data_IF_797363208621
#
_entry.id   IF_797363208621
#
_cell.length_a   1.000
_cell.length_b   1.000
_cell.length_c   1.000
_cell.angle_alpha   90.00
_cell.angle_beta   90.00
_cell.angle_gamma   90.00
#
_symmetry.space_group_name_H-M   'P 1'
#
loop_
_entity.id
_entity.type
_entity.pdbx_description
1 polymer ?
#
# COMPACT_ATOMS: atom_id res chain seq x y z
N UNK A 1 -21.01 33.73 -19.67
CA UNK A 1 -20.01 33.24 -18.25
C UNK A 1 -19.12 33.13 -19.29
N UNK A 2 -17.72 33.33 -19.07
CA UNK A 2 -16.59 33.06 -19.99
C UNK A 2 -16.06 32.12 -19.76
N UNK A 3 -16.36 31.24 -21.14
CA UNK A 3 -16.04 29.61 -21.66
C UNK A 3 -14.71 29.52 -20.90
N UNK A 4 -14.40 28.81 -19.73
CA UNK A 4 -13.40 28.37 -18.92
C UNK A 4 -12.87 27.05 -20.27
N UNK A 5 -11.04 27.89 -20.47
CA UNK A 5 -10.42 26.87 -21.81
C UNK A 5 -10.32 25.79 -21.55
N UNK A 6 -10.98 25.29 -22.19
CA UNK A 6 -11.13 23.07 -21.78
C UNK A 6 -9.59 22.54 -21.95
N UNK A 7 -9.24 22.77 -21.21
CA UNK A 7 -7.51 22.05 -20.73
C UNK A 7 -7.50 20.77 -21.24
N UNK A 8 -6.85 19.90 -21.77
CA UNK A 8 -6.73 18.53 -21.76
C UNK A 8 -5.54 18.06 -20.83
N UNK A 9 -6.17 17.16 -19.37
CA UNK A 9 -5.20 17.07 -18.31
C UNK A 9 -4.95 15.67 -18.24
N UNK A 10 -4.18 15.13 -18.41
CA UNK A 10 -3.35 13.71 -18.25
C UNK A 10 -3.15 13.14 -16.47
N UNK A 11 -3.40 12.34 -15.95
CA UNK A 11 -3.50 11.64 -14.88
C UNK A 11 -2.99 10.86 -14.61
N UNK A 12 -1.64 10.22 -14.00
CA UNK A 12 -0.61 9.13 -14.42
C UNK A 12 -1.30 8.30 -13.13
N UNK A 13 -1.42 7.27 -12.82
CA UNK A 13 -1.73 6.61 -11.09
C UNK A 13 -3.44 6.41 -11.27
N UNK A 14 -4.30 5.52 -10.87
CA UNK A 14 -5.26 5.01 -10.63
C UNK A 14 -5.33 4.72 -9.23
N UNK A 15 -4.69 5.37 -7.96
CA UNK A 15 -4.97 5.67 -7.10
C UNK A 15 -5.45 6.66 -6.07
N UNK A 16 -5.37 6.82 -5.06
CA UNK A 16 -6.53 7.63 -4.63
C UNK A 16 -6.10 9.08 -4.94
N UNK A 17 -5.04 9.34 -5.20
CA UNK A 17 -4.98 11.05 -5.47
C UNK A 17 -5.19 11.35 -7.31
N UNK A 18 -4.93 9.94 -7.76
CA UNK A 18 -5.07 10.32 -9.24
C UNK A 18 -6.91 10.36 -9.10
N UNK A 19 -7.09 9.87 -8.70
CA UNK A 19 -9.10 9.44 -8.98
C UNK A 19 -9.51 10.48 -8.64
N UNK A 20 -9.11 11.18 -7.20
CA UNK A 20 -9.88 12.54 -7.06
C UNK A 20 -9.18 13.67 -7.79
N UNK A 21 -8.32 13.69 -8.11
CA UNK A 21 -8.02 14.75 -9.09
C UNK A 21 -8.60 14.64 -10.39
N UNK A 22 -9.15 13.52 -11.34
CA UNK A 22 -10.19 13.37 -12.35
C UNK A 22 -11.03 13.94 -12.23
N UNK A 23 -11.96 13.69 -10.48
CA UNK A 23 -13.21 13.99 -10.22
C UNK A 23 -13.81 15.53 -10.31
N UNK A 24 -12.20 15.74 -9.47
CA UNK A 24 -12.32 17.61 -9.39
C UNK A 24 -12.22 18.33 -10.47
N UNK A 25 -11.24 17.28 -11.86
CA UNK A 25 -11.00 18.19 -13.09
C UNK A 25 -12.17 18.09 -13.87
N UNK A 26 -12.90 16.82 -13.77
CA UNK A 26 -13.84 16.88 -14.35
C UNK A 26 -15.07 18.15 -13.83
N UNK A 27 -15.52 18.14 -12.50
CA UNK A 27 -16.05 18.73 -12.03
C UNK A 27 -16.19 20.32 -12.88
N UNK A 28 -14.87 20.60 -13.40
CA UNK A 28 -14.33 21.99 -13.30
C UNK A 28 -14.33 22.40 -15.35
N UNK A 29 -14.59 21.16 -15.61
CA UNK A 29 -15.20 21.12 -17.03
C UNK A 29 -13.91 20.96 -18.45
N UNK A 30 -12.81 20.29 -17.73
CA UNK A 30 -11.55 19.93 -18.17
C UNK A 30 -11.47 18.56 -18.98
N UNK A 31 -11.23 18.13 -20.14
CA UNK A 31 -10.79 16.85 -20.62
C UNK A 31 -9.34 16.35 -19.99
N UNK A 32 -10.22 14.86 -19.27
CA UNK A 32 -9.15 14.47 -18.28
C UNK A 32 -9.15 12.89 -18.94
N UNK A 33 -7.85 12.50 -19.06
CA UNK A 33 -7.51 11.24 -19.36
C UNK A 33 -6.75 10.69 -18.15
N UNK A 34 -7.41 9.44 -17.65
CA UNK A 34 -6.77 8.87 -16.69
C UNK A 34 -5.71 7.39 -17.25
N UNK A 35 -4.36 7.60 -16.94
CA UNK A 35 -3.52 6.30 -17.32
C UNK A 35 -3.37 5.73 -16.20
N UNK A 36 -3.48 4.52 -15.87
CA UNK A 36 -3.37 3.38 -14.73
C UNK A 36 -2.27 2.13 -15.19
N UNK A 37 -2.01 1.44 -14.51
CA UNK A 37 -1.26 0.15 -15.03
C UNK A 37 -1.71 -1.21 -14.25
N UNK A 38 -3.48 -0.87 -13.63
CA UNK A 38 -4.65 -1.67 -13.76
C UNK A 38 -5.49 -1.10 -13.67
N UNK A 39 -6.86 -1.48 -13.84
CA UNK A 39 -8.36 -1.55 -14.27
C UNK A 39 -8.92 -1.06 -12.96
N UNK A 40 -8.31 -1.18 -11.85
CA UNK A 40 -9.05 -1.26 -10.68
C UNK A 40 -8.10 0.34 -9.47
N UNK A 41 -9.16 1.07 -8.46
CA UNK A 41 -8.32 2.04 -7.67
C UNK A 41 -8.22 0.88 -6.53
N UNK A 42 -7.32 0.42 -6.00
CA UNK A 42 -7.16 -0.45 -4.52
C UNK A 42 -7.03 0.14 -3.16
N UNK A 43 -7.80 -0.37 -2.41
CA UNK A 43 -8.15 0.36 -1.44
C UNK A 43 -7.56 0.19 -0.29
N UNK A 44 -5.86 0.58 0.12
CA UNK A 44 -5.51 -0.25 0.78
C UNK A 44 -5.54 -0.21 2.49
N UNK A 45 -6.53 1.20 3.10
CA UNK A 45 -6.55 1.12 4.41
C UNK A 45 -7.49 -0.33 4.81
N UNK A 46 -8.39 -0.83 4.35
CA UNK A 46 -9.12 -1.94 4.16
C UNK A 46 -8.75 -3.41 3.62
N UNK A 47 -7.68 -3.19 2.95
CA UNK A 47 -6.92 -4.15 2.77
C UNK A 47 -6.32 -5.36 3.78
N UNK A 48 -5.68 -4.79 4.38
CA UNK A 48 -5.36 -5.36 6.18
C UNK A 48 -6.20 -6.42 6.12
N UNK A 49 -7.39 -6.55 6.22
CA UNK A 49 -8.17 -7.75 6.70
C UNK A 49 -7.98 -9.05 5.61
N UNK A 50 -7.58 -8.81 4.44
CA UNK A 50 -7.52 -9.84 3.22
C UNK A 50 -6.98 -11.02 3.89
N UNK A 51 -5.26 -10.62 4.67
CA UNK A 51 -4.49 -11.77 4.86
C UNK A 51 -4.80 -12.43 5.82
N UNK A 52 -5.85 -12.34 6.39
CA UNK A 52 -6.70 -13.07 7.80
C UNK A 52 -8.26 -13.28 7.49
N UNK A 53 -8.68 -13.40 5.85
CA UNK A 53 -9.69 -13.90 5.29
C UNK A 53 -11.04 -12.89 6.08
N UNK A 54 -10.95 -11.70 6.53
CA UNK A 54 -12.27 -11.27 7.02
C UNK A 54 -12.72 -9.77 5.91
N UNK A 55 -12.25 -10.35 4.61
CA UNK A 55 -12.49 -9.36 3.71
C UNK A 55 -12.13 -10.08 2.15
N UNK A 56 -12.58 -10.11 1.40
CA UNK A 56 -12.22 -10.76 0.04
C UNK A 56 -11.35 -9.53 -0.58
N UNK A 57 -10.41 -10.30 -1.49
CA UNK A 57 -9.55 -9.06 -2.29
C UNK A 57 -10.38 -8.18 -3.62
N UNK A 58 -11.83 -8.69 -3.92
CA UNK A 58 -12.10 -7.89 -5.04
C UNK A 58 -13.12 -6.99 -3.97
N UNK A 59 -13.60 -7.23 -2.77
CA UNK A 59 -14.21 -6.28 -1.74
C UNK A 59 -13.28 -4.83 -1.59
N UNK A 60 -12.22 -5.05 -1.79
CA UNK A 60 -11.08 -3.87 -1.94
C UNK A 60 -10.61 -3.00 -2.83
N UNK A 61 -11.34 -3.57 -3.56
CA UNK A 61 -11.24 -3.05 -5.10
C UNK A 61 -12.33 -1.91 -5.54
N UNK A 62 -12.07 -0.53 -6.20
CA UNK A 62 -12.69 -0.07 -6.72
C UNK A 62 -12.40 0.20 -8.75
N UNK A 63 -13.36 -0.60 -9.50
CA UNK A 63 -13.11 -0.29 -10.28
C UNK A 63 -13.33 0.39 -11.54
N UNK A 64 -12.19 0.97 -12.14
CA UNK A 64 -11.80 2.32 -12.68
C UNK A 64 -13.02 2.29 -13.63
N UNK A 65 -13.47 1.92 -14.50
CA UNK A 65 -14.53 1.29 -15.41
C UNK A 65 -16.04 2.28 -15.42
N UNK A 66 -15.93 1.71 -13.86
CA UNK A 66 -17.27 2.18 -13.08
C UNK A 66 -17.19 3.19 -12.28
N UNK A 67 -15.95 4.05 -11.96
CA UNK A 67 -15.64 5.42 -11.88
C UNK A 67 -15.80 6.29 -12.90
N UNK A 68 -14.84 5.46 -14.11
CA UNK A 68 -15.26 6.86 -15.28
C UNK A 68 -16.68 6.38 -16.19
N UNK A 69 -17.69 5.81 -16.04
CA UNK A 69 -19.10 5.42 -16.54
C UNK A 69 -20.01 7.10 -15.29
N UNK A 70 -19.39 6.82 -14.26
CA UNK A 70 -20.26 8.13 -13.59
C UNK A 70 -19.51 9.73 -13.81
N UNK A 71 -18.14 9.49 -13.74
CA UNK A 71 -17.47 10.85 -13.77
C UNK A 71 -16.71 11.09 -15.01
N UNK A 72 -17.22 10.41 -16.09
CA UNK A 72 -17.08 11.09 -17.69
C UNK A 72 -15.85 11.37 -17.81
N UNK A 73 -14.94 10.83 -17.80
CA UNK A 73 -13.08 10.66 -18.00
C UNK A 73 -12.68 9.38 -19.07
N UNK A 74 -11.89 9.82 -19.60
CA UNK A 74 -11.11 8.59 -20.34
C UNK A 74 -10.24 8.22 -19.84
N UNK A 75 -10.22 6.76 -19.94
CA UNK A 75 -9.55 5.66 -19.21
C UNK A 75 -8.33 5.18 -20.31
N UNK A 76 -7.63 4.99 -19.79
CA UNK A 76 -6.35 4.16 -20.09
C UNK A 76 -5.64 3.15 -19.50
N UNK A 77 -5.72 1.72 -19.52
CA UNK A 77 -5.13 0.96 -18.87
C UNK A 77 -3.87 0.86 -19.52
N UNK A 78 -3.14 1.35 -19.24
CA UNK A 78 -1.48 1.14 -20.12
C UNK A 78 -0.45 1.50 -18.71
N UNK A 79 0.53 1.07 -19.02
CA UNK A 79 2.06 0.95 -18.02
C UNK A 79 2.76 2.51 -18.79
N UNK A 80 2.80 3.49 -18.02
CA UNK A 80 3.89 4.69 -18.26
C UNK A 80 5.42 4.32 -18.56
N UNK A 81 6.21 4.57 -19.54
CA UNK A 81 7.43 4.04 -20.13
C UNK A 81 8.26 4.98 -19.86
N UNK A 82 7.95 6.50 -19.83
CA UNK A 82 8.43 7.77 -20.32
C UNK A 82 7.60 9.02 -19.93
N UNK A 83 8.32 10.45 -19.24
CA UNK A 83 7.39 11.25 -19.84
C UNK A 83 8.29 12.68 -20.09
N UNK A 84 8.16 12.49 -21.64
CA UNK A 84 8.92 13.76 -22.18
C UNK A 84 8.36 14.88 -22.26
N UNK A 85 8.87 15.54 -20.88
CA UNK A 85 8.62 16.89 -20.40
C UNK A 85 8.59 18.28 -21.52
N UNK A 86 9.91 18.31 -22.30
CA UNK A 86 9.93 19.05 -23.20
C UNK A 86 8.87 19.63 -24.40
N UNK A 87 8.21 17.95 -24.45
CA UNK A 87 7.57 18.43 -25.75
C UNK A 87 5.84 17.75 -25.16
N UNK A 88 5.45 18.07 -23.82
CA UNK A 88 4.47 17.51 -23.06
C UNK A 88 3.69 16.35 -23.45
N UNK A 89 4.83 15.29 -23.56
CA UNK A 89 4.10 13.91 -24.15
C UNK A 89 4.48 12.96 -22.89
N UNK A 90 3.51 12.26 -22.87
CA UNK A 90 3.56 10.44 -22.07
C UNK A 90 3.88 9.78 -23.15
N UNK A 91 5.05 8.70 -23.08
CA UNK A 91 5.35 7.46 -23.76
C UNK A 91 4.03 6.09 -23.02
N UNK A 92 3.69 5.75 -22.86
CA UNK A 92 3.17 4.48 -22.27
C UNK A 92 3.36 3.31 -23.46
N UNK A 93 3.17 1.73 -22.85
CA UNK A 93 3.93 0.79 -23.88
C UNK A 93 2.92 0.36 -24.65
N UNK A 94 2.10 1.07 -25.22
CA UNK A 94 1.02 0.78 -26.74
C UNK A 94 1.16 2.17 -27.22
N UNK A 95 0.81 3.50 -26.63
CA UNK A 95 0.67 4.19 -27.47
C UNK A 95 1.88 5.61 -26.55
N UNK A 96 1.22 6.54 -27.29
CA UNK A 96 1.77 8.42 -26.68
C UNK A 96 0.62 9.06 -26.63
N UNK A 97 0.70 9.72 -25.09
CA UNK A 97 -0.25 10.89 -24.86
C UNK A 97 0.17 11.86 -24.75
N UNK A 98 -0.57 13.55 -25.58
CA UNK A 98 0.31 14.85 -25.11
C UNK A 98 -0.60 15.24 -24.04
N UNK A 99 -0.58 16.14 -23.35
CA UNK A 99 -1.08 17.29 -22.52
C UNK A 99 -1.00 18.59 -22.54
N UNK A 100 -1.61 19.08 -22.28
CA UNK A 100 -1.74 20.92 -21.87
C UNK A 100 -0.88 20.75 -20.25
N UNK A 101 -1.24 19.51 -19.02
CA UNK A 101 -0.83 19.19 -18.01
C UNK A 101 -1.01 18.34 -17.38
N UNK A 102 0.05 18.04 -16.60
CA UNK A 102 0.69 16.57 -16.52
C UNK A 102 0.01 16.30 -14.76
N UNK A 103 -0.47 15.67 -13.95
CA UNK A 103 -0.46 15.23 -13.03
C UNK A 103 0.30 13.79 -12.92
N UNK A 104 1.28 13.96 -11.55
CA UNK A 104 1.64 12.50 -11.45
C UNK A 104 1.14 11.83 -9.85
N UNK A 105 0.90 10.85 -10.40
CA UNK A 105 0.02 10.06 -8.99
C UNK A 105 0.26 8.77 -8.61
N UNK A 106 1.74 8.59 -9.23
CA UNK A 106 1.98 7.05 -8.80
C UNK A 106 2.14 6.51 -7.52
N UNK A 107 1.90 7.52 -6.48
CA UNK A 107 2.27 6.99 -4.97
C UNK A 107 3.78 6.49 -5.00
N UNK A 108 3.80 6.11 -3.82
CA UNK A 108 5.22 5.80 -3.52
C UNK A 108 5.80 4.34 -3.98
N UNK A 109 7.37 4.39 -4.14
CA UNK A 109 8.09 3.12 -4.37
C UNK A 109 8.42 2.67 -3.55
N UNK A 110 9.25 1.75 -3.32
CA UNK A 110 10.24 1.41 -2.27
C UNK A 110 11.28 1.09 -2.44
N UNK A 111 12.52 1.49 -1.83
CA UNK A 111 13.69 1.23 -1.64
C UNK A 111 14.52 -0.46 -2.01
N UNK A 112 15.24 -0.59 -2.62
CA UNK A 112 15.45 -1.91 -2.44
C UNK A 112 16.43 -2.32 -1.42
N UNK A 113 16.47 -3.23 -0.69
CA UNK A 113 16.94 -4.01 0.24
C UNK A 113 17.50 -5.46 0.22
N UNK A 114 18.58 -5.82 0.46
CA UNK A 114 18.79 -7.09 0.25
C UNK A 114 18.06 -8.28 0.88
N UNK A 115 17.78 -8.89 0.00
CA UNK A 115 16.71 -9.96 0.48
C UNK A 115 14.97 -9.84 0.81
N UNK A 116 14.55 -8.59 -0.01
CA UNK A 116 13.37 -8.46 0.17
C UNK A 116 12.01 -9.12 -0.74
N UNK A 117 13.02 -9.62 -1.65
CA UNK A 117 12.09 -11.54 -2.36
C UNK A 117 11.39 -12.35 -1.34
N UNK A 118 12.55 -12.23 -0.30
CA UNK A 118 11.82 -13.27 0.97
C UNK A 118 10.89 -12.80 1.68
N UNK A 119 10.52 -11.50 1.50
CA UNK A 119 9.09 -10.78 2.74
C UNK A 119 7.84 -10.66 1.18
N UNK A 120 7.13 -10.27 2.35
CA UNK A 120 5.63 -9.99 1.42
C UNK A 120 5.41 -8.69 2.52
N UNK A 121 4.23 -8.00 1.73
CA UNK A 121 4.16 -6.60 2.68
C UNK A 121 2.96 -6.26 1.72
N UNK A 122 1.98 -5.82 2.87
CA UNK A 122 1.00 -5.17 2.88
C UNK A 122 0.60 -4.11 2.32
N UNK A 123 1.30 -2.86 2.16
CA UNK A 123 1.38 -1.86 1.61
C UNK A 123 2.44 -2.02 0.33
N UNK A 124 2.75 -2.94 -0.54
CA UNK A 124 3.25 -3.33 -1.58
C UNK A 124 2.25 -3.41 -2.57
N UNK A 125 2.26 -4.29 -3.39
CA UNK A 125 1.71 -4.77 -4.68
C UNK A 125 0.46 -5.22 -4.42
N UNK A 126 -0.92 -4.51 -4.88
CA UNK A 126 -2.14 -5.12 -4.36
C UNK A 126 -2.13 -6.89 -3.68
N UNK A 127 -1.15 -7.51 -4.80
CA UNK A 127 -1.37 -9.37 -4.88
C UNK A 127 -0.71 -9.77 -3.54
N UNK A 128 0.31 -8.80 -2.98
CA UNK A 128 0.94 -9.08 -2.18
C UNK A 128 0.07 -9.47 -0.53
N UNK A 129 -1.03 -8.83 -0.34
CA UNK A 129 -2.42 -9.37 0.65
C UNK A 129 -2.41 -10.69 0.59
N UNK A 130 -2.69 -11.00 -0.46
CA UNK A 130 -2.88 -12.97 -0.87
C UNK A 130 -1.61 -13.21 -0.51
N UNK A 131 -0.43 -13.05 -1.09
CA UNK A 131 0.62 -14.10 -0.73
C UNK A 131 0.30 -14.03 0.94
N UNK A 132 0.14 -13.24 1.27
CA UNK A 132 0.61 -13.04 2.79
C UNK A 132 -0.28 -14.26 3.77
N UNK A 133 -1.81 -13.96 2.96
CA UNK A 133 -3.09 -15.02 3.44
C UNK A 133 -2.67 -15.98 3.01
N UNK A 134 -2.22 -16.95 1.96
CA UNK A 134 -1.86 -18.00 1.72
C UNK A 134 -0.52 -18.33 2.35
N UNK A 135 0.80 -17.69 2.89
CA UNK A 135 1.31 -17.96 3.80
C UNK A 135 0.93 -18.12 5.34
N UNK A 136 0.31 -17.48 5.51
CA UNK A 136 -0.43 -17.66 6.84
C UNK A 136 -1.12 -18.92 7.14
N UNK A 137 -2.25 -18.98 5.92
CA UNK A 137 -3.17 -20.68 5.80
C UNK A 137 -1.56 -21.65 5.93
N UNK A 138 -0.68 -21.74 5.22
CA UNK A 138 0.19 -22.47 5.54
C UNK A 138 0.57 -22.58 7.17
N UNK A 139 0.90 -21.47 7.57
CA UNK A 139 1.34 -21.44 8.69
C UNK A 139 0.10 -22.36 9.88
N UNK A 140 -0.80 -21.53 9.58
CA UNK A 140 -2.24 -22.09 10.47
C UNK A 140 -2.81 -24.09 10.24
N UNK A 141 -1.88 -24.46 9.40
CA UNK A 141 -2.53 -25.96 8.87
C UNK A 141 -1.22 -26.11 9.63
N UNK A 142 0.00 -26.11 9.30
CA UNK A 142 0.89 -26.66 10.08
C UNK A 142 1.19 -26.63 11.64
N UNK A 143 0.29 -25.55 11.95
CA UNK A 143 0.08 -25.17 13.38
C UNK A 143 0.74 -25.04 14.26
N UNK A 144 2.42 -24.53 14.38
CA UNK A 144 2.91 -23.63 14.94
C UNK A 144 4.15 -23.20 13.80
N UNK A 145 4.82 -22.06 14.23
CA UNK A 145 5.97 -21.10 13.01
C UNK A 145 6.59 -20.45 13.86
N UNK A 146 7.25 -19.22 13.05
CA UNK A 146 7.53 -17.77 13.39
C UNK A 146 7.19 -17.08 12.45
N UNK A 147 6.52 -15.85 12.77
CA UNK A 147 6.08 -14.59 12.06
C UNK A 147 6.52 -13.36 13.02
N UNK A 148 7.25 -13.12 11.67
CA UNK A 148 8.02 -11.46 11.53
C UNK A 148 7.33 -10.99 11.40
N UNK A 149 6.73 -9.84 11.96
CA UNK A 149 6.56 -8.54 11.05
C UNK A 149 6.96 -7.25 11.58
N UNK A 150 7.31 -6.31 10.57
CA UNK A 150 7.89 -4.87 10.78
C UNK A 150 7.87 -4.14 9.59
N UNK A 151 8.64 -2.96 9.71
CA UNK A 151 8.68 -1.94 8.23
C UNK A 151 10.46 -1.65 8.76
N UNK A 152 10.81 -0.95 7.31
CA UNK A 152 12.10 -0.51 7.16
C UNK A 152 11.50 1.12 7.12
N UNK A 153 12.64 2.09 7.32
CA UNK A 153 13.10 3.09 7.54
C UNK A 153 13.82 3.38 6.15
N UNK A 154 13.54 4.55 5.65
CA UNK A 154 14.75 5.86 5.13
C UNK A 154 15.17 6.64 5.48
N UNK A 155 16.56 6.35 6.22
CA UNK A 155 17.05 7.53 6.78
C UNK A 155 17.03 8.87 6.22
N UNK A 156 16.79 8.71 4.79
CA UNK A 156 16.99 9.74 4.05
C UNK A 156 15.63 10.52 4.36
N UNK A 157 14.70 10.13 3.66
CA UNK A 157 13.09 9.92 4.51
C UNK A 157 12.61 9.43 5.64
N UNK A 158 12.61 10.43 7.13
CA UNK A 158 12.56 9.64 8.16
C UNK A 158 11.00 9.99 8.06
N UNK A 159 10.29 11.48 7.42
CA UNK A 159 8.83 11.07 7.44
C UNK A 159 8.23 10.31 6.61
N UNK A 160 8.93 9.77 5.29
CA UNK A 160 8.22 8.64 4.46
C UNK A 160 7.73 7.15 5.46
N UNK A 161 8.09 6.84 6.59
CA UNK A 161 7.74 5.71 7.30
C UNK A 161 6.51 5.69 7.49
N UNK A 162 5.44 4.78 7.20
CA UNK A 162 4.23 3.91 7.76
C UNK A 162 4.54 2.77 8.12
N UNK A 163 4.30 2.88 10.05
CA UNK A 163 4.10 1.76 10.90
C UNK A 163 3.21 1.05 11.11
N UNK A 164 1.95 2.01 11.16
CA UNK A 164 0.60 2.38 11.16
C UNK A 164 0.09 0.32 10.60
N UNK A 165 0.10 0.18 9.69
CA UNK A 165 -0.20 -1.19 8.97
C UNK A 165 0.45 -2.26 8.97
N UNK A 166 1.95 -2.23 9.88
CA UNK A 166 2.56 -3.03 10.32
C UNK A 166 2.07 -4.14 11.35
N UNK A 167 1.54 -3.01 12.08
CA UNK A 167 1.24 -2.84 13.81
C UNK A 167 -0.15 -3.75 13.41
N UNK A 168 -0.99 -3.33 12.45
CA UNK A 168 -2.26 -3.56 12.57
C UNK A 168 -2.26 -5.35 11.62
N UNK A 169 -1.35 -5.76 11.00
CA UNK A 169 -1.69 -6.97 10.05
C UNK A 169 -1.32 -7.78 11.52
N UNK A 170 -0.01 -7.04 12.60
CA UNK A 170 0.41 -8.24 13.32
C UNK A 170 -0.57 -8.54 14.76
N UNK A 171 -1.21 -7.19 14.96
CA UNK A 171 -2.83 -7.43 15.95
C UNK A 171 -3.52 -8.53 15.01
N UNK A 172 -3.98 -8.48 13.76
CA UNK A 172 -4.34 -9.60 13.29
C UNK A 172 -4.16 -11.35 13.04
N UNK A 173 -2.81 -11.12 12.96
CA UNK A 173 -2.33 -12.47 13.43
C UNK A 173 -2.89 -12.83 14.57
N UNK A 174 -2.24 -12.01 15.60
CA UNK A 174 -2.15 -12.54 16.83
C UNK A 174 -3.68 -13.17 17.28
N UNK A 175 -4.61 -11.96 17.11
CA UNK A 175 -5.84 -12.04 16.99
C UNK A 175 -6.68 -13.89 16.54
N UNK A 176 -6.07 -14.05 15.09
CA UNK A 176 -6.33 -15.23 14.67
C UNK A 176 -6.02 -16.55 15.45
N UNK A 177 -4.86 -16.24 15.38
CA UNK A 177 -3.82 -17.49 16.05
C UNK A 177 -4.62 -17.94 17.47
N UNK A 178 -4.60 -17.35 18.45
CA UNK A 178 -5.77 -16.73 19.46
C UNK A 178 -7.27 -17.48 19.47
N UNK A 179 -8.15 -17.22 18.15
CA UNK A 179 -8.90 -17.65 18.22
C UNK A 179 -8.74 -19.06 17.66
N UNK A 180 -8.20 -19.36 17.11
CA UNK A 180 -8.05 -20.86 16.58
C UNK A 180 -7.54 -21.34 17.90
N UNK A 181 -6.64 -20.98 19.16
CA UNK A 181 -5.94 -21.86 20.40
C UNK A 181 -4.86 -22.06 19.81
N UNK A 182 -4.13 -21.63 18.58
CA UNK A 182 -2.96 -22.08 18.18
C UNK A 182 -1.47 -21.05 19.05
N UNK A 183 -2.35 -19.83 19.09
CA UNK A 183 -0.82 -18.82 19.83
C UNK A 183 0.30 -19.16 20.41
N UNK A 184 0.11 -20.09 21.26
CA UNK A 184 1.28 -20.79 22.36
C UNK A 184 1.88 -21.80 21.46
N UNK A 185 2.26 -21.71 20.45
CA UNK A 185 2.53 -22.52 19.36
C UNK A 185 3.42 -21.57 17.96
N UNK A 186 3.76 -20.59 18.34
CA UNK A 186 4.26 -19.15 17.52
C UNK A 186 4.97 -18.72 18.48
N UNK A 187 6.25 -18.47 17.43
CA UNK A 187 6.97 -17.21 17.84
C UNK A 187 6.75 -16.22 17.22
N UNK A 188 6.51 -14.84 18.07
CA UNK A 188 6.09 -13.50 17.12
C UNK A 188 6.83 -12.56 17.27
N UNK A 189 7.24 -11.93 16.78
CA UNK A 189 8.66 -11.02 16.56
C UNK A 189 8.19 -9.50 15.65
N UNK A 190 8.09 -8.56 16.23
CA UNK A 190 8.02 -7.06 15.72
C UNK A 190 9.56 -6.21 15.31
N UNK A 191 9.34 -6.08 14.27
CA UNK A 191 11.17 -5.50 14.01
C UNK A 191 10.91 -3.92 13.60
N UNK A 192 12.03 -3.34 13.82
CA UNK A 192 12.35 -1.84 13.02
C UNK A 192 13.22 -1.10 13.04
N UNK A 193 14.23 -0.41 12.25
CA UNK A 193 15.27 -0.27 12.92
C UNK A 193 15.54 1.08 13.45
N UNK A 194 14.35 1.79 13.87
CA UNK A 194 14.07 3.06 14.87
C UNK A 194 14.14 2.19 16.18
N UNK A 195 14.22 2.92 17.36
CA UNK A 195 14.54 2.76 18.31
C UNK A 195 12.78 2.74 19.36
N UNK A 196 12.00 3.66 18.48
CA UNK A 196 10.95 4.00 18.65
C UNK A 196 9.01 4.13 17.89
N UNK A 197 9.54 2.73 17.18
CA UNK A 197 8.82 2.48 16.47
C UNK A 197 7.15 2.60 17.04
N UNK A 198 6.50 4.03 16.13
CA UNK A 198 4.97 4.14 17.00
C UNK A 198 5.05 5.65 17.45
N UNK A 199 6.18 6.48 17.62
CA UNK A 199 6.57 7.60 18.15
C UNK A 199 5.18 8.87 17.72
N UNK A 200 4.80 8.55 16.27
CA UNK A 200 3.97 9.78 15.63
C UNK A 200 2.48 8.91 16.12
N UNK A 201 2.11 7.97 16.56
CA UNK A 201 1.06 7.84 17.03
C UNK A 201 1.15 8.45 18.80
N UNK A 202 1.80 9.26 19.44
CA UNK A 202 1.96 10.40 20.64
C UNK A 202 2.17 9.57 21.66
N UNK A 203 2.52 9.67 22.88
CA UNK A 203 3.58 9.25 23.97
C UNK A 203 2.54 7.80 24.93
N UNK A 204 1.06 8.40 24.56
CA UNK A 204 -0.11 7.13 24.84
C UNK A 204 -0.41 6.60 24.23
N UNK A 205 -0.36 6.43 22.86
CA UNK A 205 -0.43 5.52 22.12
C UNK A 205 1.10 4.43 21.58
N UNK A 206 2.29 4.93 22.01
CA UNK A 206 3.29 4.16 22.22
C UNK A 206 3.18 3.44 23.31
N UNK A 207 2.57 3.82 24.47
CA UNK A 207 2.64 2.99 25.95
C UNK A 207 1.59 2.08 25.97
N UNK A 208 0.79 2.30 25.09
CA UNK A 208 -0.37 0.92 24.92
C UNK A 208 -0.15 -0.03 23.77
N UNK A 209 1.18 0.45 22.98
CA UNK A 209 1.43 -0.62 22.06
C UNK A 209 2.71 -1.45 22.59
N UNK A 210 3.27 -0.81 23.98
CA UNK A 210 4.61 -1.19 24.40
C UNK A 210 3.63 -2.48 25.59
N UNK A 211 2.82 -2.04 26.33
CA UNK A 211 1.73 -2.83 27.38
C UNK A 211 1.12 -4.10 26.06
N UNK A 212 0.76 -3.84 25.22
CA UNK A 212 -0.21 -4.56 24.22
C UNK A 212 0.49 -5.66 23.57
N UNK A 213 2.35 -5.23 23.61
CA UNK A 213 3.38 -6.32 22.92
C UNK A 213 3.57 -7.24 24.25
N UNK A 214 3.84 -6.69 25.35
CA UNK A 214 3.88 -7.25 26.53
C UNK A 214 2.90 -8.16 27.11
N UNK A 215 1.78 -7.47 27.30
CA UNK A 215 0.53 -8.75 26.85
C UNK A 215 0.35 -9.84 26.26
N UNK A 216 1.29 -9.87 25.36
CA UNK A 216 1.66 -10.59 24.01
C UNK A 216 2.56 -11.84 24.10
N UNK A 217 3.46 -11.17 24.68
CA UNK A 217 4.86 -11.35 24.62
C UNK A 217 5.43 -11.79 23.47
N UNK A 218 4.79 -10.55 22.44
CA UNK A 218 5.72 -9.99 21.26
C UNK A 218 7.05 -9.96 21.30
N UNK A 219 7.87 -10.28 20.68
CA UNK A 219 9.68 -10.25 20.87
C UNK A 219 10.05 -9.24 19.95
N UNK A 220 10.19 -8.25 20.36
CA UNK A 220 10.83 -6.68 19.80
C UNK A 220 12.48 -6.65 19.43
N UNK A 221 12.83 -6.60 18.07
CA UNK A 221 14.10 -6.06 17.65
C UNK A 221 14.01 -5.05 16.55
N UNK A 222 14.13 -3.63 18.15
CA UNK A 222 13.96 -2.32 17.43
C UNK A 222 15.61 -1.70 17.70
N UNK A 223 15.53 -0.60 16.94
CA UNK A 223 16.63 0.08 16.84
C UNK A 223 18.11 -0.43 16.23
N UNK A 224 17.86 -1.44 15.81
CA UNK A 224 18.28 -2.33 14.40
C UNK A 224 19.01 -1.98 13.36
N UNK A 225 19.62 -1.69 12.66
CA UNK A 225 19.68 -1.63 11.12
C UNK A 225 19.30 -3.37 10.71
N UNK A 226 18.34 -3.18 9.82
CA UNK A 226 18.36 -4.50 9.36
C UNK A 226 19.48 -4.33 7.96
N UNK A 227 20.00 -5.73 7.82
CA UNK A 227 21.04 -5.80 6.82
C UNK A 227 20.79 -6.54 5.85
N UNK A 228 19.39 -7.94 6.05
CA UNK A 228 18.88 -8.42 4.64
C UNK A 228 17.92 -9.55 5.28
N UNK A 229 17.17 -9.96 4.72
CA UNK A 229 16.12 -11.07 4.75
C UNK A 229 16.73 -12.01 4.35
N UNK A 230 16.39 -13.73 5.12
CA UNK A 230 16.65 -14.72 4.90
C UNK A 230 15.53 -15.63 4.72
N UNK A 231 15.56 -16.76 4.30
CA UNK A 231 14.72 -17.86 4.21
C UNK A 231 15.56 -18.89 5.82
#
# INVERSE_FOLDING_TARGET
MKTKDKKHIVVLGGGFAGVESVFRLRKLGHKVTLVSDRDYCFVYPISIWVPVRKINFDDVKLPLADLQKVHKFNLIIDKVKSIVSKENKVILANQTIEYDYLIVAFGGSKLPHPGLEHTFSICGKPEQSLKIRDKFDELLKRGHGKIAVGFGGNPKSPTGVRGGPAFELLFNFISTLKQKKLYDKFEITFFAPMKEPGARMGGEGLKMLDKAYKRHEVNERIGIKIKRFEY
#
